data_IF_581353774140
#
_entry.id   IF_581353774140
#
_cell.length_a   1.000
_cell.length_b   1.000
_cell.length_c   1.000
_cell.angle_alpha   90.00
_cell.angle_beta   90.00
_cell.angle_gamma   90.00
#
_symmetry.space_group_name_H-M   'P 1'
#
loop_
_entity.id
_entity.type
_entity.pdbx_description
1 polymer ?
#
# COMPACT_ATOMS: atom_id res chain seq x y z
N UNK A 1 45.84 -79.76 27.56
CA UNK A 1 44.52 -79.31 27.81
C UNK A 1 44.65 -77.45 27.04
N UNK A 2 45.53 -76.90 27.64
CA UNK A 2 45.31 -75.44 27.13
C UNK A 2 45.12 -74.60 25.96
N UNK A 3 45.83 -75.70 25.07
CA UNK A 3 45.68 -75.31 23.43
C UNK A 3 44.16 -75.80 22.30
N UNK A 4 43.83 -76.56 23.27
CA UNK A 4 42.47 -76.97 22.59
C UNK A 4 41.18 -75.73 23.12
N UNK A 5 41.46 -75.02 24.02
CA UNK A 5 40.57 -73.95 24.65
C UNK A 5 40.56 -72.51 23.87
N UNK A 6 41.61 -72.75 23.32
CA UNK A 6 42.13 -71.24 22.14
C UNK A 6 41.38 -71.26 20.87
N UNK A 7 41.22 -72.93 20.32
CA UNK A 7 40.93 -72.73 18.84
C UNK A 7 39.28 -72.92 18.72
N UNK A 8 38.68 -73.15 20.20
CA UNK A 8 37.28 -72.87 20.01
C UNK A 8 37.07 -71.51 20.35
N UNK A 9 37.43 -70.58 20.82
CA UNK A 9 37.26 -69.44 21.07
C UNK A 9 36.86 -68.57 20.06
N UNK A 10 38.10 -68.55 18.39
CA UNK A 10 38.37 -67.89 17.28
C UNK A 10 36.86 -68.45 16.25
N UNK A 11 36.56 -69.21 16.49
CA UNK A 11 35.60 -70.14 15.70
C UNK A 11 33.95 -68.57 16.07
N UNK A 12 33.84 -68.49 16.86
CA UNK A 12 32.32 -67.62 17.37
C UNK A 12 32.84 -66.38 16.55
N UNK A 13 33.78 -65.90 16.16
CA UNK A 13 33.74 -64.03 15.85
C UNK A 13 33.13 -63.77 14.07
N UNK A 14 32.64 -65.06 13.64
CA UNK A 14 32.37 -64.54 11.75
C UNK A 14 30.70 -64.67 12.28
N UNK A 15 29.89 -64.46 12.78
CA UNK A 15 28.23 -64.48 12.85
C UNK A 15 27.64 -62.87 13.05
N UNK A 16 28.67 -61.87 12.83
CA UNK A 16 28.42 -60.90 12.61
C UNK A 16 27.58 -61.07 11.11
N UNK A 17 26.82 -61.50 10.61
CA UNK A 17 26.22 -61.47 9.08
C UNK A 17 25.37 -60.09 9.26
N UNK A 18 25.86 -59.05 8.85
CA UNK A 18 24.90 -57.58 8.70
C UNK A 18 23.85 -58.26 7.70
N UNK A 19 22.91 -57.81 8.51
CA UNK A 19 21.17 -57.54 7.89
C UNK A 19 21.68 -56.30 6.67
N UNK A 20 21.82 -56.31 5.68
CA UNK A 20 21.50 -55.52 4.41
C UNK A 20 20.23 -55.34 4.28
N UNK A 21 19.63 -54.32 5.28
CA UNK A 21 18.58 -53.48 5.08
C UNK A 21 18.86 -53.29 3.93
N UNK A 22 18.80 -53.48 2.67
CA UNK A 22 18.53 -52.59 1.59
C UNK A 22 17.54 -51.47 1.38
N UNK A 23 17.17 -50.07 1.38
CA UNK A 23 16.57 -50.03 1.26
C UNK A 23 16.44 -49.24 -0.42
N UNK A 24 15.45 -49.74 -0.74
CA UNK A 24 15.36 -49.49 -2.12
C UNK A 24 15.38 -47.79 -2.62
N UNK A 25 15.30 -47.28 -1.61
CA UNK A 25 15.02 -45.84 -2.31
C UNK A 25 15.16 -45.01 -0.55
N UNK A 26 15.63 -43.87 -0.78
CA UNK A 26 15.73 -42.86 0.07
C UNK A 26 15.16 -41.43 -0.39
N UNK A 27 14.25 -40.99 0.20
CA UNK A 27 13.62 -39.37 0.02
C UNK A 27 13.13 -38.59 1.44
N UNK A 28 12.92 -37.86 0.87
CA UNK A 28 12.27 -36.48 1.75
C UNK A 28 11.50 -36.19 1.29
N UNK A 29 10.10 -35.87 1.92
CA UNK A 29 8.70 -35.22 2.07
C UNK A 29 8.79 -33.66 2.19
N UNK A 30 8.74 -33.10 1.06
CA UNK A 30 9.30 -31.11 0.52
C UNK A 30 7.82 -30.64 1.07
N UNK A 31 7.62 -29.54 1.32
CA UNK A 31 6.38 -29.01 1.07
C UNK A 31 6.84 -27.44 0.70
N UNK A 32 5.57 -26.87 -0.01
CA UNK A 32 5.56 -25.60 -0.07
C UNK A 32 5.50 -24.73 1.40
N UNK A 33 7.27 -24.06 1.50
CA UNK A 33 6.78 -22.76 3.10
C UNK A 33 7.49 -21.58 2.34
N UNK A 34 6.92 -20.75 3.37
CA UNK A 34 7.06 -19.78 3.60
C UNK A 34 7.42 -18.82 4.30
N UNK A 35 8.63 -18.01 4.88
CA UNK A 35 8.63 -17.35 5.67
C UNK A 35 8.34 -16.10 5.70
N UNK A 36 7.63 -16.15 6.53
CA UNK A 36 6.79 -14.84 7.03
C UNK A 36 7.16 -13.43 7.49
N UNK A 37 7.98 -12.20 7.01
CA UNK A 37 8.44 -11.98 7.50
C UNK A 37 7.55 -9.99 7.98
N UNK A 38 8.53 -9.01 8.89
CA UNK A 38 7.59 -7.64 9.36
C UNK A 38 7.96 -7.10 8.38
N UNK A 39 6.71 -6.71 7.44
CA UNK A 39 6.63 -5.19 6.36
C UNK A 39 6.91 -3.76 6.98
N UNK A 40 7.00 -3.66 8.67
CA UNK A 40 6.81 -2.68 9.56
C UNK A 40 7.98 -2.42 10.39
N UNK A 41 8.46 -1.45 11.03
CA UNK A 41 9.22 -1.28 11.91
C UNK A 41 8.31 -0.78 13.25
N UNK A 42 8.49 -1.83 14.49
CA UNK A 42 8.28 -1.08 15.80
C UNK A 42 7.88 -2.21 16.76
N UNK A 43 7.79 -2.37 17.12
CA UNK A 43 7.07 -3.27 18.96
C UNK A 43 5.61 -4.03 18.04
N UNK A 44 5.99 -5.73 18.48
CA UNK A 44 4.83 -6.53 18.12
C UNK A 44 3.77 -6.28 19.35
N UNK A 45 2.58 -5.22 18.91
CA UNK A 45 1.65 -5.20 20.02
C UNK A 45 0.97 -6.81 20.69
N UNK A 46 0.26 -7.51 19.25
CA UNK A 46 0.05 -8.87 19.57
C UNK A 46 0.57 -9.48 18.54
N UNK A 47 0.28 -10.69 18.69
CA UNK A 47 0.77 -12.13 17.61
C UNK A 47 0.48 -13.45 18.35
N UNK A 48 -0.24 -13.80 17.46
CA UNK A 48 -1.55 -15.09 17.89
C UNK A 48 -1.16 -16.26 17.11
N UNK A 49 0.43 -16.05 16.96
CA UNK A 49 0.92 -17.56 16.21
C UNK A 49 1.65 -18.81 16.71
N UNK A 50 0.93 -19.68 16.47
CA UNK A 50 1.75 -21.09 17.62
C UNK A 50 2.13 -22.21 16.71
N UNK A 51 3.02 -22.62 17.04
CA UNK A 51 3.94 -24.00 16.09
C UNK A 51 2.48 -24.71 16.04
N UNK A 52 2.51 -25.71 14.90
CA UNK A 52 2.04 -26.98 14.94
C UNK A 52 -0.11 -26.17 14.71
N UNK A 53 0.38 -24.69 14.44
CA UNK A 53 -1.26 -24.54 14.49
C UNK A 53 -1.76 -24.04 12.82
N UNK A 54 -2.75 -24.00 12.03
CA UNK A 54 -3.61 -24.27 11.05
C UNK A 54 -3.71 -22.79 10.94
N UNK A 55 -2.82 -21.72 9.67
CA UNK A 55 -3.68 -20.30 9.77
C UNK A 55 -4.21 -20.67 7.78
N UNK A 56 -5.41 -19.44 8.33
CA UNK A 56 -5.79 -19.68 6.43
C UNK A 56 -5.24 -18.11 6.05
N UNK A 57 -4.86 -18.45 4.90
CA UNK A 57 -4.77 -17.47 3.83
C UNK A 57 -5.19 -16.02 4.20
N UNK A 58 -4.65 -14.71 4.19
CA UNK A 58 -5.45 -13.49 4.39
C UNK A 58 -5.71 -13.53 5.78
N UNK A 59 -5.65 -14.54 6.58
CA UNK A 59 -5.86 -14.28 8.54
C UNK A 59 -4.86 -13.26 8.53
N UNK A 60 -5.24 -12.16 9.50
CA UNK A 60 -4.19 -11.68 10.45
C UNK A 60 -3.99 -11.76 11.55
N UNK A 61 -3.03 -12.02 12.15
CA UNK A 61 -2.37 -13.30 12.99
C UNK A 61 -1.51 -12.33 13.88
N UNK A 62 -1.25 -11.03 14.04
CA UNK A 62 -0.64 -9.67 14.74
C UNK A 62 -0.82 -8.59 14.03
N UNK A 63 -0.06 -7.44 15.07
CA UNK A 63 0.10 -6.71 14.61
C UNK A 63 0.99 -5.80 15.52
N UNK A 64 1.86 -5.19 14.53
CA UNK A 64 2.73 -4.06 14.76
C UNK A 64 2.39 -2.36 15.40
N UNK A 65 3.13 -2.21 16.53
CA UNK A 65 2.68 -0.27 16.80
C UNK A 65 2.74 0.23 15.69
N UNK A 66 1.37 1.03 15.37
CA UNK A 66 1.29 1.75 14.39
C UNK A 66 0.55 3.00 14.99
N UNK A 67 0.87 3.63 16.42
CA UNK A 67 -0.16 4.79 16.71
C UNK A 67 0.74 5.85 15.83
N UNK A 68 2.18 6.13 15.81
CA UNK A 68 2.66 7.19 15.24
C UNK A 68 2.21 7.39 13.85
N UNK A 69 2.35 6.23 13.46
CA UNK A 69 1.62 6.55 11.64
C UNK A 69 0.22 7.18 11.68
N UNK A 70 -0.67 6.32 12.56
CA UNK A 70 -2.17 6.74 12.49
C UNK A 70 -2.20 8.52 13.40
N UNK A 71 -1.54 9.06 13.88
CA UNK A 71 -1.52 10.79 14.02
C UNK A 71 -0.74 10.99 13.25
N UNK A 72 0.39 10.86 12.52
CA UNK A 72 1.12 11.44 11.28
C UNK A 72 -0.38 11.59 10.32
N UNK A 73 -1.19 10.14 9.87
CA UNK A 73 -2.71 10.53 9.08
C UNK A 73 -3.43 11.58 9.26
N UNK A 74 -3.43 11.31 10.18
CA UNK A 74 -4.77 12.92 11.10
C UNK A 74 -4.02 14.11 11.25
N UNK A 75 -2.61 14.13 11.27
CA UNK A 75 -1.90 15.59 10.98
C UNK A 75 -2.34 15.88 9.47
N UNK A 76 -1.90 15.07 8.22
CA UNK A 76 -1.57 14.93 7.18
C UNK A 76 -3.59 15.39 6.61
N UNK A 77 -4.42 14.60 7.30
CA UNK A 77 -5.94 14.97 7.21
C UNK A 77 -6.27 15.93 7.16
N UNK A 78 -5.73 16.78 8.49
CA UNK A 78 -6.13 17.92 9.01
C UNK A 78 -5.61 18.94 8.05
N UNK A 79 -4.10 19.38 7.75
CA UNK A 79 -3.21 19.75 6.89
C UNK A 79 -4.48 19.76 5.39
N UNK A 80 -4.94 18.53 4.75
CA UNK A 80 -5.41 19.14 3.66
C UNK A 80 -6.57 19.73 3.67
N UNK A 81 -7.79 19.77 4.78
CA UNK A 81 -8.86 20.28 5.01
C UNK A 81 -8.48 21.74 5.01
N UNK A 82 -7.17 22.20 5.49
CA UNK A 82 -6.74 23.64 5.60
C UNK A 82 -6.71 23.96 4.80
N UNK A 83 -5.84 23.55 3.59
CA UNK A 83 -5.28 23.42 2.11
C UNK A 83 -6.70 23.90 1.02
N UNK A 84 -7.71 22.89 1.35
CA UNK A 84 -8.92 22.99 0.67
C UNK A 84 -10.29 24.14 1.36
N UNK A 85 -9.51 24.81 2.40
CA UNK A 85 -10.45 25.40 2.89
C UNK A 85 -9.50 26.81 2.13
N UNK A 86 -8.92 26.60 1.26
CA UNK A 86 -8.52 28.42 0.66
C UNK A 86 -9.21 28.38 -0.67
N UNK A 87 -9.75 27.73 -1.36
CA UNK A 87 -10.09 27.65 -2.59
C UNK A 87 -11.18 28.52 -2.50
N UNK A 88 -11.35 29.70 -3.40
CA UNK A 88 -11.84 30.54 -3.46
C UNK A 88 -13.07 30.39 -4.46
N UNK A 89 -14.40 31.08 -3.99
CA UNK A 89 -15.57 30.52 -4.71
C UNK A 89 -15.29 32.11 -5.99
N UNK A 90 -15.45 31.44 -6.78
CA UNK A 90 -14.82 32.91 -8.27
C UNK A 90 -16.01 33.05 -8.18
N UNK A 91 -17.50 32.77 -8.62
CA UNK A 91 -18.65 33.59 -8.33
C UNK A 91 -18.99 34.82 -7.61
N UNK A 92 -18.59 34.22 -6.51
CA UNK A 92 -18.46 35.59 -5.19
C UNK A 92 -17.41 36.71 -5.36
N UNK A 93 -16.23 36.26 -5.88
CA UNK A 93 -15.46 37.64 -6.08
C UNK A 93 -15.04 38.15 -7.46
N UNK A 94 -16.28 38.01 -8.00
CA UNK A 94 -16.40 38.23 -9.46
C UNK A 94 -17.60 39.03 -9.14
N UNK A 95 -18.42 38.63 -9.02
CA UNK A 95 -20.05 39.42 -8.85
C UNK A 95 -20.15 40.54 -9.16
N UNK A 96 -19.45 41.78 -8.44
CA UNK A 96 -19.31 43.06 -8.30
C UNK A 96 -19.07 43.64 -9.54
N UNK A 97 -18.10 43.16 -10.15
CA UNK A 97 -17.44 43.57 -11.48
C UNK A 97 -18.23 43.01 -12.90
N UNK A 98 -18.82 42.15 -12.85
CA UNK A 98 -20.55 41.51 -13.44
C UNK A 98 -21.65 42.42 -13.32
N UNK A 99 -21.60 42.32 -12.09
CA UNK A 99 -22.88 43.46 -11.98
C UNK A 99 -22.49 44.50 -12.81
N UNK A 100 -20.93 45.58 -12.20
CA UNK A 100 -20.58 46.90 -12.97
C UNK A 100 -20.69 46.89 -14.57
N UNK A 101 -20.25 45.99 -15.32
CA UNK A 101 -20.88 45.46 -16.40
C UNK A 101 -22.13 45.70 -16.77
N UNK A 102 -23.01 44.64 -16.23
CA UNK A 102 -24.22 44.39 -16.57
C UNK A 102 -25.04 46.02 -15.92
N UNK A 103 -24.73 46.88 -15.92
CA UNK A 103 -24.76 48.29 -15.27
C UNK A 103 -24.67 48.71 -16.23
N UNK A 104 -23.81 49.53 -16.64
CA UNK A 104 -23.01 49.81 -18.26
C UNK A 104 -23.92 49.66 -19.39
N UNK A 105 -24.23 47.88 -19.43
CA UNK A 105 -24.69 47.33 -20.61
C UNK A 105 -26.17 47.81 -20.62
N UNK A 106 -26.66 48.23 -19.48
CA UNK A 106 -28.30 48.82 -19.40
C UNK A 106 -27.58 50.50 -19.83
N UNK A 107 -27.09 51.37 -19.24
CA UNK A 107 -26.84 52.36 -20.05
C UNK A 107 -26.15 52.46 -21.29
N UNK A 108 -25.76 51.89 -21.92
CA UNK A 108 -24.96 51.71 -23.00
C UNK A 108 -26.47 51.89 -24.43
N UNK A 109 -27.85 50.57 -23.67
CA UNK A 109 -28.79 50.61 -24.16
C UNK A 109 -29.75 51.96 -24.43
N UNK A 110 -29.65 52.43 -23.16
CA UNK A 110 -30.44 53.45 -22.74
C UNK A 110 -29.85 54.96 -23.93
N UNK A 111 -28.57 55.09 -24.07
CA UNK A 111 -27.84 55.94 -24.88
C UNK A 111 -28.44 55.47 -26.46
N UNK A 112 -28.23 54.62 -26.76
CA UNK A 112 -28.02 53.95 -27.98
C UNK A 112 -29.58 54.33 -28.36
N UNK A 113 -30.66 54.05 -27.79
CA UNK A 113 -32.49 54.79 -28.36
C UNK A 113 -32.12 56.23 -27.83
N UNK A 114 -31.53 56.75 -27.26
CA UNK A 114 -31.83 58.27 -27.37
C UNK A 114 -30.72 58.59 -28.22
N UNK A 115 -30.08 58.10 -29.26
CA UNK A 115 -29.05 58.21 -30.25
C UNK A 115 -30.16 58.24 -31.25
N UNK A 116 -31.00 56.70 -31.47
CA UNK A 116 -32.36 57.01 -32.11
C UNK A 116 -33.14 57.64 -32.72
N UNK A 117 -33.43 59.06 -31.48
CA UNK A 117 -34.22 59.88 -31.61
C UNK A 117 -33.52 61.06 -31.26
N UNK A 118 -32.21 61.02 -32.18
CA UNK A 118 -31.30 62.67 -31.94
C UNK A 118 -31.07 63.29 -30.76
N UNK A 119 -31.34 62.53 -29.88
CA UNK A 119 -31.15 63.11 -27.88
C UNK A 119 -29.91 62.53 -27.45
N UNK A 120 -28.95 62.43 -28.45
CA UNK A 120 -27.84 61.99 -27.47
C UNK A 120 -26.54 62.32 -28.48
N UNK A 121 -25.31 62.40 -27.77
CA UNK A 121 -23.90 62.49 -28.22
C UNK A 121 -23.50 61.31 -28.89
N UNK A 122 -22.98 60.78 -29.93
CA UNK A 122 -21.81 59.42 -30.56
C UNK A 122 -20.71 59.62 -29.23
N UNK A 123 -20.18 60.37 -29.09
CA UNK A 123 -19.30 60.20 -27.77
C UNK A 123 -19.58 59.63 -26.76
N UNK A 124 -20.71 59.76 -26.55
CA UNK A 124 -21.19 59.11 -24.84
C UNK A 124 -21.31 57.93 -25.18
N UNK A 125 -21.62 57.17 -26.29
CA UNK A 125 -21.73 55.97 -26.72
C UNK A 125 -20.75 55.22 -26.77
N UNK A 126 -19.09 56.12 -27.21
CA UNK A 126 -17.89 55.37 -27.37
C UNK A 126 -17.26 55.61 -25.98
N UNK A 127 -17.49 56.59 -25.45
CA UNK A 127 -17.14 56.99 -24.13
C UNK A 127 -17.99 55.21 -22.78
N UNK A 128 -19.03 54.89 -23.11
CA UNK A 128 -19.72 53.55 -22.81
C UNK A 128 -19.22 52.30 -23.22
N UNK A 129 -18.79 52.38 -24.46
CA UNK A 129 -18.00 51.33 -24.79
C UNK A 129 -16.84 50.97 -24.29
N UNK A 130 -16.37 52.38 -24.35
CA UNK A 130 -14.36 51.83 -23.62
C UNK A 130 -14.61 51.70 -22.31
N UNK A 131 -15.63 52.55 -21.22
CA UNK A 131 -15.59 51.53 -19.96
C UNK A 131 -16.38 50.37 -19.81
N UNK A 132 -16.79 49.43 -20.94
CA UNK A 132 -17.45 48.20 -20.69
C UNK A 132 -15.82 47.31 -21.20
N UNK A 133 -15.47 47.53 -22.38
CA UNK A 133 -14.28 46.53 -22.71
C UNK A 133 -13.31 46.90 -21.45
N UNK A 134 -12.79 48.05 -20.61
CA UNK A 134 -11.95 48.10 -19.92
C UNK A 134 -12.39 46.82 -18.57
N UNK A 135 -13.78 46.90 -18.35
CA UNK A 135 -14.45 46.15 -17.17
C UNK A 135 -14.37 44.90 -17.60
N UNK A 136 -14.46 44.40 -18.29
CA UNK A 136 -14.53 43.25 -19.07
C UNK A 136 -13.00 42.58 -18.95
N UNK A 137 -12.10 42.86 -19.29
CA UNK A 137 -10.12 42.68 -19.42
C UNK A 137 -10.20 42.87 -17.95
N UNK A 138 -10.81 43.86 -17.37
CA UNK A 138 -10.49 43.49 -15.33
C UNK A 138 -11.38 42.12 -15.24
N UNK A 139 -12.64 41.60 -15.44
CA UNK A 139 -13.58 40.44 -15.31
C UNK A 139 -12.08 39.20 -15.58
N UNK A 140 -11.65 39.44 -16.85
CA UNK A 140 -10.82 38.37 -17.47
C UNK A 140 -9.77 38.08 -16.56
N UNK A 141 -9.11 39.16 -16.23
CA UNK A 141 -7.60 38.97 -15.75
C UNK A 141 -8.18 38.58 -13.88
N UNK A 142 -9.44 38.74 -13.13
CA UNK A 142 -9.97 38.39 -12.07
C UNK A 142 -10.09 36.95 -12.14
N UNK A 143 -10.90 36.28 -13.34
CA UNK A 143 -10.69 35.47 -13.57
C UNK A 143 -9.78 34.14 -13.45
N UNK A 144 -8.78 34.23 -14.47
CA UNK A 144 -7.51 34.09 -15.00
C UNK A 144 -6.66 33.71 -13.32
N UNK A 145 -6.59 34.85 -13.02
CA UNK A 145 -5.99 34.65 -11.23
C UNK A 145 -6.81 33.87 -10.47
N UNK A 146 -8.50 34.10 -10.18
CA UNK A 146 -8.57 33.22 -9.56
C UNK A 146 -8.36 31.47 -9.54
N UNK A 147 -9.00 30.84 -10.99
CA UNK A 147 -8.63 29.82 -11.82
C UNK A 147 -7.00 29.34 -11.11
N UNK A 148 -6.03 29.89 -11.48
CA UNK A 148 -4.81 29.74 -11.37
C UNK A 148 -4.29 29.61 -9.66
N UNK A 149 -5.33 30.11 -9.13
CA UNK A 149 -4.64 29.88 -7.61
C UNK A 149 -5.37 28.88 -6.94
N UNK A 150 -6.95 28.76 -7.63
CA UNK A 150 -7.38 27.63 -7.31
C UNK A 150 -6.93 26.25 -7.63
N UNK A 151 -6.04 26.36 -8.94
CA UNK A 151 -5.30 25.20 -9.24
C UNK A 151 -4.39 25.27 -8.60
N UNK A 152 -3.50 26.00 -7.92
CA UNK A 152 -2.73 25.74 -7.40
C UNK A 152 -2.85 25.28 -5.91
N UNK A 153 -3.92 25.61 -5.16
CA UNK A 153 -4.16 24.71 -4.18
C UNK A 153 -5.04 23.44 -4.65
N UNK A 154 -5.48 22.80 -5.90
CA UNK A 154 -5.57 21.57 -5.71
C UNK A 154 -4.69 21.20 -6.04
N UNK A 155 -3.55 21.33 -6.78
CA UNK A 155 -2.26 20.63 -6.76
C UNK A 155 -1.51 20.44 -5.50
N UNK A 156 -1.77 21.10 -4.72
CA UNK A 156 -1.18 21.02 -3.33
C UNK A 156 -2.08 20.17 -2.52
N UNK A 157 -3.18 20.14 -2.80
CA UNK A 157 -4.49 19.02 -2.55
C UNK A 157 -4.05 17.90 -2.53
N UNK A 158 -3.89 17.47 -3.85
CA UNK A 158 -3.32 16.36 -4.19
C UNK A 158 -2.31 15.84 -3.68
N UNK A 159 -1.01 16.48 -3.51
CA UNK A 159 0.07 15.86 -3.20
C UNK A 159 0.10 15.75 -1.65
N UNK A 160 -1.02 16.51 -1.08
CA UNK A 160 -1.04 15.65 0.56
C UNK A 160 -1.95 15.03 0.31
N UNK A 161 -3.08 14.24 -0.41
CA UNK A 161 -3.11 12.86 -0.38
C UNK A 161 -2.64 12.21 -1.01
N UNK A 162 -1.09 12.11 -1.90
CA UNK A 162 -1.04 11.08 -1.95
C UNK A 162 0.27 10.56 -0.39
N UNK A 163 0.45 11.82 0.10
CA UNK A 163 1.10 11.42 1.40
C UNK A 163 0.33 10.66 2.55
N UNK A 164 -1.21 11.01 2.64
CA UNK A 164 -2.27 10.00 3.39
C UNK A 164 -2.01 8.49 2.85
N UNK A 165 -2.48 8.81 1.26
CA UNK A 165 -2.05 7.13 0.84
C UNK A 165 -0.71 6.36 1.05
N UNK A 166 0.15 7.01 1.51
CA UNK A 166 1.39 6.63 1.35
C UNK A 166 1.94 6.01 3.08
N UNK A 167 1.26 6.73 4.04
CA UNK A 167 0.85 6.45 5.50
C UNK A 167 -0.31 5.47 5.47
N UNK A 168 -1.34 5.28 4.78
CA UNK A 168 -1.96 4.26 4.97
C UNK A 168 -1.92 2.81 4.28
N UNK A 169 -0.88 2.85 3.34
CA UNK A 169 0.05 1.67 3.18
C UNK A 169 0.73 1.15 3.93
N UNK A 170 1.51 2.35 4.67
CA UNK A 170 2.42 1.78 5.76
C UNK A 170 1.75 1.47 7.31
N UNK A 171 0.90 1.92 7.61
CA UNK A 171 -0.40 1.05 8.35
C UNK A 171 -0.67 0.02 8.24
N UNK A 172 -1.55 -0.49 6.98
CA UNK A 172 -1.69 -1.74 6.34
C UNK A 172 -0.61 -3.07 6.77
N UNK A 173 0.32 -2.34 6.46
CA UNK A 173 1.90 -3.02 6.82
C UNK A 173 2.23 -3.42 7.64
N UNK A 174 1.70 -2.95 9.27
CA UNK A 174 1.17 -3.16 10.40
C UNK A 174 0.92 -4.48 10.62
N UNK A 175 -0.14 -4.58 9.77
CA UNK A 175 -0.93 -5.64 10.12
C UNK A 175 -0.10 -7.31 9.61
N UNK A 176 0.50 -8.35 10.03
CA UNK A 176 1.08 -9.34 10.39
C UNK A 176 0.11 -10.28 9.83
N UNK A 177 -0.35 -10.70 8.36
CA UNK A 177 -1.09 -11.57 7.80
C UNK A 177 -0.28 -12.59 7.18
N UNK A 178 -1.04 -13.45 7.05
CA UNK A 178 -0.76 -14.59 6.73
C UNK A 178 -0.89 -15.36 5.36
N UNK A 179 0.42 -15.47 4.21
CA UNK A 179 0.02 -15.18 3.00
C UNK A 179 -0.53 -16.56 2.16
N UNK A 180 -0.57 -17.83 2.79
CA UNK A 180 -0.94 -18.94 2.30
C UNK A 180 -1.78 -19.70 3.31
N UNK A 181 -2.94 -20.78 2.80
CA UNK A 181 -3.33 -21.72 4.02
C UNK A 181 -2.13 -22.73 3.94
N UNK A 182 -2.03 -23.23 5.58
CA UNK A 182 -0.82 -24.04 5.98
C UNK A 182 -0.60 -23.94 7.44
N UNK A 183 -0.23 -24.92 8.17
CA UNK A 183 0.46 -25.22 9.08
C UNK A 183 2.18 -24.28 9.81
N UNK A 184 1.95 -23.75 10.78
CA UNK A 184 2.86 -22.89 11.46
C UNK A 184 4.00 -23.84 11.77
N UNK A 185 5.58 -24.12 11.08
CA UNK A 185 6.52 -24.45 11.51
C UNK A 185 7.28 -24.18 12.24
N UNK A 186 7.46 -22.96 12.98
CA UNK A 186 8.47 -22.25 13.61
C UNK A 186 7.81 -21.11 13.69
N UNK A 187 8.02 -20.59 15.38
CA UNK A 187 7.81 -19.15 15.32
C UNK A 187 8.87 -18.37 15.98
N UNK A 188 9.50 -17.44 15.06
CA UNK A 188 10.51 -16.61 15.12
C UNK A 188 10.60 -14.95 16.31
N UNK A 189 9.32 -14.81 16.69
CA UNK A 189 9.41 -13.66 16.91
C UNK A 189 7.91 -13.93 18.13
N UNK A 190 8.23 -12.85 19.04
CA UNK A 190 7.04 -12.90 20.81
C UNK A 190 6.56 -11.23 20.64
N UNK A 191 5.16 -11.71 21.29
CA UNK A 191 4.70 -10.07 21.50
C UNK A 191 5.50 -9.73 22.75
N UNK A 192 5.47 -8.22 22.07
CA UNK A 192 6.19 -7.20 23.43
C UNK A 192 8.11 -6.85 22.09
N UNK A 193 8.27 -8.01 21.31
CA UNK A 193 9.52 -8.03 20.95
C UNK A 193 9.62 -6.79 20.12
N UNK A 194 10.73 -5.93 19.37
CA UNK A 194 11.04 -4.97 18.33
C UNK A 194 11.06 -5.86 17.53
N UNK A 195 10.83 -5.56 16.23
CA UNK A 195 10.73 -6.18 14.84
C UNK A 195 11.03 -4.96 14.51
N UNK A 196 11.63 -5.17 12.71
CA UNK A 196 12.07 -4.52 11.60
C UNK A 196 11.65 -5.19 10.20
N UNK A 197 11.38 -3.99 9.31
CA UNK A 197 10.94 -5.03 7.85
C UNK A 197 12.18 -5.91 7.54
N UNK A 198 11.41 -6.69 6.98
CA UNK A 198 12.67 -8.14 6.35
C UNK A 198 12.69 -8.82 7.83
N UNK A 199 12.54 -8.65 8.93
CA UNK A 199 12.72 -9.65 10.21
C UNK A 199 11.86 -10.96 10.38
N UNK A 200 12.59 -12.24 10.38
CA UNK A 200 11.62 -13.22 9.95
C UNK A 200 10.63 -13.19 11.15
N UNK A 201 9.38 -13.79 11.31
CA UNK A 201 8.79 -13.80 12.46
C UNK A 201 7.66 -15.10 12.71
N UNK A 202 7.77 -15.41 11.82
CA UNK A 202 6.98 -17.17 11.68
C UNK A 202 7.40 -17.77 10.07
N UNK A 203 7.33 -19.31 10.12
CA UNK A 203 7.62 -20.19 8.93
C UNK A 203 5.96 -20.79 9.14
N UNK A 204 5.55 -20.70 7.66
CA UNK A 204 4.11 -21.62 7.72
C UNK A 204 4.39 -22.52 5.82
N UNK A 205 3.89 -23.90 6.46
CA UNK A 205 4.16 -24.58 5.00
C UNK A 205 2.88 -25.34 4.80
N UNK A 206 2.23 -25.32 3.31
CA UNK A 206 1.26 -26.34 3.24
C UNK A 206 1.83 -27.94 3.08
N UNK A 207 1.01 -28.49 4.53
CA UNK A 207 1.74 -30.09 4.30
C UNK A 207 0.54 -30.96 3.83
N UNK A 208 -0.76 -29.79 3.59
CA UNK A 208 -1.73 -31.06 2.84
C UNK A 208 -1.12 -31.74 1.19
N UNK A 209 -0.13 -30.56 0.74
CA UNK A 209 0.64 -30.83 -0.47
C UNK A 209 1.81 -31.05 -0.30
N UNK A 210 2.62 -32.56 -0.25
CA UNK A 210 3.91 -32.72 -0.19
C UNK A 210 4.46 -33.62 -1.50
N UNK A 211 5.75 -33.13 -1.56
CA UNK A 211 6.20 -33.77 -2.95
C UNK A 211 7.22 -34.84 -2.24
N UNK A 212 7.25 -36.00 -3.02
CA UNK A 212 8.42 -36.38 -2.42
C UNK A 212 9.47 -36.69 -3.16
N UNK A 213 10.38 -36.43 -3.37
CA UNK A 213 11.49 -36.53 -3.86
C UNK A 213 12.67 -37.40 -3.30
N UNK A 214 12.30 -38.75 -4.06
CA UNK A 214 13.36 -40.06 -3.99
C UNK A 214 14.52 -39.91 -4.73
N UNK A 215 15.39 -40.61 -4.14
CA UNK A 215 16.80 -40.59 -4.82
C UNK A 215 17.01 -41.90 -4.32
N UNK A 216 17.01 -42.48 -5.95
CA UNK A 216 17.27 -43.70 -6.36
C UNK A 216 18.35 -44.06 -7.17
N UNK A 217 19.26 -45.25 -7.15
CA UNK A 217 20.33 -45.81 -8.16
C UNK A 217 20.11 -46.17 -8.93
N UNK A 218 21.17 -45.75 -10.31
CA UNK A 218 21.20 -46.11 -11.95
C UNK A 218 20.31 -47.74 -11.97
N UNK A 219 20.81 -48.22 -11.13
CA UNK A 219 19.92 -49.72 -11.02
C UNK A 219 18.75 -50.09 -11.22
N UNK A 220 18.53 -49.20 -10.41
CA UNK A 220 16.94 -48.87 -9.95
C UNK A 220 16.13 -48.30 -10.99
N UNK A 221 16.36 -47.77 -11.85
CA UNK A 221 15.95 -46.22 -13.11
C UNK A 221 15.30 -47.89 -14.26
N UNK A 222 15.95 -48.42 -14.28
CA UNK A 222 15.58 -49.76 -15.32
C UNK A 222 14.35 -50.36 -15.23
N UNK A 223 14.42 -50.47 -13.74
CA UNK A 223 13.01 -51.25 -13.32
C UNK A 223 11.72 -50.17 -13.12
N UNK A 224 11.70 -48.93 -13.30
CA UNK A 224 10.42 -47.92 -13.58
C UNK A 224 9.93 -47.95 -14.86
N UNK A 225 8.97 -48.49 -15.08
CA UNK A 225 8.17 -48.22 -15.99
C UNK A 225 7.10 -46.95 -15.94
#
# INVERSE_FOLDING_TARGET
MKRFLILALCAGATACGGNKNGYDASGTFEATEVIVSSEANGRITSFGVEEGRRLAAGQTVGTVDSVQLYLKKLQLQKQLGATRSRTSDIGKQIAATQQQIATQQREKRRVENLLKADAANTKQLDDIDAQIAVLEKQLAAQLSTLENSNRGVNEESSAIEIQVAQIEDQLAKCRIVNPIDGTVLVKYAETGEVTAQGKPLFKIADVDRMELRAYITSGQLTGLK
#
